data_IF_821449569294
#
_entry.id   IF_821449569294
#
_cell.length_a   1.000
_cell.length_b   1.000
_cell.length_c   1.000
_cell.angle_alpha   90.00
_cell.angle_beta   90.00
_cell.angle_gamma   90.00
#
_symmetry.space_group_name_H-M   'P 1'
#
loop_
_entity.id
_entity.type
_entity.pdbx_description
1 polymer ?
#
# COMPACT_ATOMS: atom_id res chain seq x y z
N UNK A 1 -15.69 -6.33 3.08
CA UNK A 1 -14.31 -5.99 2.45
C UNK A 1 -14.48 -7.11 1.88
N UNK A 2 -13.80 -6.32 0.14
CA UNK A 2 -13.89 -7.14 -0.67
C UNK A 2 -12.36 -8.50 -0.98
N UNK A 3 -11.35 -7.73 -0.91
CA UNK A 3 -9.94 -8.72 -0.47
C UNK A 3 -10.06 -10.14 0.37
N UNK A 4 -10.67 -9.82 1.54
CA UNK A 4 -11.28 -10.75 2.67
C UNK A 4 -11.96 -11.63 2.18
N UNK A 5 -13.14 -11.21 1.51
CA UNK A 5 -14.05 -12.24 0.94
C UNK A 5 -13.66 -13.04 -0.01
N UNK A 6 -12.68 -12.44 -1.12
CA UNK A 6 -11.75 -13.39 -2.01
C UNK A 6 -10.90 -13.92 -1.64
N UNK A 7 -10.03 -13.91 -1.01
CA UNK A 7 -9.25 -14.88 0.52
C UNK A 7 -10.06 -15.92 0.75
N UNK A 8 -10.91 -16.13 1.61
CA UNK A 8 -11.67 -16.57 2.31
C UNK A 8 -12.41 -17.43 1.29
N UNK A 9 -12.81 -17.14 0.33
CA UNK A 9 -13.65 -17.98 -0.77
C UNK A 9 -12.39 -19.05 -1.27
N UNK A 10 -11.11 -18.46 -1.50
CA UNK A 10 -10.43 -19.37 -1.59
C UNK A 10 -9.71 -20.30 -1.32
N UNK A 11 -9.67 -19.90 -0.08
CA UNK A 11 -9.03 -21.08 1.07
C UNK A 11 -9.97 -21.85 1.31
N UNK A 12 -11.44 -21.75 1.46
CA UNK A 12 -12.29 -22.65 1.13
C UNK A 12 -12.51 -24.34 -0.29
N UNK A 13 -12.39 -23.41 -1.14
CA UNK A 13 -11.98 -23.83 -2.36
C UNK A 13 -10.29 -24.79 -2.04
N UNK A 14 -9.47 -24.39 -1.87
CA UNK A 14 -8.26 -25.04 -1.87
C UNK A 14 -7.82 -25.47 -1.00
N UNK A 15 -8.37 -25.79 0.00
CA UNK A 15 -8.69 -26.26 1.66
C UNK A 15 -7.27 -25.73 2.34
N UNK A 16 -6.91 -24.64 1.84
CA UNK A 16 -6.06 -23.77 2.57
C UNK A 16 -5.92 -22.84 3.49
N UNK A 17 -5.48 -22.80 4.45
CA UNK A 17 -5.02 -22.56 6.06
C UNK A 17 -4.06 -21.05 5.55
N UNK A 18 -4.75 -20.05 6.07
CA UNK A 18 -4.36 -18.13 5.91
C UNK A 18 -4.68 -17.40 6.85
N UNK A 19 -4.35 -17.32 7.71
CA UNK A 19 -3.78 -16.39 8.59
C UNK A 19 -4.17 -14.86 8.31
N UNK A 20 -5.09 -14.42 8.09
CA UNK A 20 -5.38 -12.69 7.91
C UNK A 20 -4.84 -11.67 9.34
N UNK A 21 -3.72 -11.19 9.50
CA UNK A 21 -3.46 -10.32 10.06
C UNK A 21 -4.09 -9.32 9.68
N UNK A 22 -5.13 -7.96 10.34
CA UNK A 22 -5.04 -6.69 10.66
C UNK A 22 -4.71 -5.66 11.50
N UNK A 23 -3.59 -5.06 11.03
CA UNK A 23 -3.20 -3.82 11.53
C UNK A 23 -3.76 -2.58 12.40
N UNK A 24 -4.75 -2.33 13.34
CA UNK A 24 -4.83 -1.16 12.93
C UNK A 24 -6.46 -1.05 14.27
N UNK A 25 -6.65 -0.08 14.92
CA UNK A 25 -7.88 0.17 15.65
C UNK A 25 -9.12 0.53 14.71
N UNK A 26 -9.42 -0.16 14.09
CA UNK A 26 -10.83 -0.27 13.22
C UNK A 26 -12.27 -0.60 13.72
N UNK A 27 -12.80 0.47 13.96
CA UNK A 27 -14.47 0.30 14.37
C UNK A 27 -15.28 -1.16 13.92
N UNK A 28 -15.16 -1.20 12.37
CA UNK A 28 -15.49 -2.38 11.34
C UNK A 28 -15.03 -3.65 11.75
N UNK A 29 -14.61 -3.79 13.05
CA UNK A 29 -14.35 -5.55 13.38
C UNK A 29 -15.69 -6.29 13.01
N UNK A 30 -16.75 -6.25 13.70
CA UNK A 30 -17.49 -7.11 13.59
C UNK A 30 -17.72 -7.55 12.52
N UNK A 31 -17.36 -6.42 10.82
CA UNK A 31 -17.90 -6.55 9.70
C UNK A 31 -17.05 -8.06 8.88
N UNK A 32 -16.05 -8.27 9.70
CA UNK A 32 -15.26 -9.45 9.72
C UNK A 32 -15.76 -11.16 10.07
N UNK A 33 -16.26 -11.11 10.68
CA UNK A 33 -16.64 -12.61 11.85
C UNK A 33 -16.99 -12.98 10.62
N UNK A 34 -17.83 -12.91 9.87
CA UNK A 34 -18.51 -13.64 8.74
C UNK A 34 -17.74 -14.25 7.13
N UNK A 35 -16.55 -13.65 7.33
CA UNK A 35 -16.04 -14.27 6.53
C UNK A 35 -14.89 -15.65 6.57
N UNK A 36 -14.77 -15.66 8.73
CA UNK A 36 -13.81 -16.27 9.48
C UNK A 36 -14.14 -17.47 8.97
N UNK A 37 -13.65 -18.80 8.31
CA UNK A 37 -13.79 -20.00 8.36
C UNK A 37 -12.82 -21.07 9.00
N UNK A 38 -12.58 -22.41 8.88
CA UNK A 38 -12.16 -23.78 9.00
C UNK A 38 -10.17 -23.36 7.93
N UNK A 39 -11.01 -22.59 7.36
CA UNK A 39 -9.17 -22.32 6.78
C UNK A 39 -8.41 -20.97 6.33
N UNK A 40 -9.81 -20.11 7.08
CA UNK A 40 -9.21 -18.81 7.10
C UNK A 40 -9.69 -17.54 8.28
N UNK A 41 -8.71 -17.33 8.91
CA UNK A 41 -8.93 -16.84 10.55
C UNK A 41 -8.33 -15.42 10.17
N UNK A 42 -9.11 -14.70 10.54
CA UNK A 42 -8.65 -12.96 10.74
C UNK A 42 -8.77 -12.98 12.17
N UNK A 43 -7.34 -12.23 12.53
CA UNK A 43 -6.68 -11.41 13.63
C UNK A 43 -6.39 -10.32 13.63
N UNK A 44 -7.44 -9.50 14.67
CA UNK A 44 -6.92 -7.82 14.41
C UNK A 44 -5.69 -7.60 15.81
N UNK A 45 -4.72 -7.05 15.23
CA UNK A 45 -3.62 -7.17 16.32
C UNK A 45 -3.68 -5.51 17.36
N UNK A 46 -4.99 -4.70 16.55
CA UNK A 46 -4.33 -2.96 16.82
C UNK A 46 -3.53 -2.32 16.41
N UNK A 47 -2.76 -1.63 17.41
CA UNK A 47 -1.93 -1.17 16.80
C UNK A 47 -0.74 -1.27 17.58
N UNK A 48 0.56 -1.35 16.38
CA UNK A 48 1.34 -2.28 16.91
C UNK A 48 2.72 -0.60 16.78
N UNK A 49 3.87 -0.79 17.95
CA UNK A 49 4.83 0.41 17.56
C UNK A 49 6.12 -0.16 17.09
N UNK A 50 6.30 0.42 16.76
CA UNK A 50 7.48 1.11 15.47
C UNK A 50 8.59 -0.11 15.97
N UNK A 51 8.75 0.06 16.69
CA UNK A 51 10.09 -0.87 17.28
C UNK A 51 9.22 -1.99 17.44
N UNK A 52 8.58 -2.98 17.00
CA UNK A 52 7.94 -4.15 17.31
C UNK A 52 7.59 -4.52 15.85
N UNK A 53 7.48 -3.84 15.00
CA UNK A 53 7.04 -3.48 13.77
C UNK A 53 7.70 -4.57 13.04
N UNK A 54 8.98 -4.51 12.98
CA UNK A 54 9.81 -5.07 11.90
C UNK A 54 9.67 -6.80 12.80
N UNK A 55 9.69 -7.10 13.96
CA UNK A 55 9.67 -8.31 14.29
C UNK A 55 8.36 -9.47 14.41
N UNK A 56 7.30 -8.16 14.17
CA UNK A 56 6.12 -8.90 14.14
C UNK A 56 6.20 -8.84 12.22
N UNK A 57 6.29 -8.45 11.64
CA UNK A 57 6.13 -8.65 10.38
C UNK A 57 7.15 -9.86 10.00
N UNK A 58 8.08 -9.99 10.38
CA UNK A 58 9.00 -10.88 10.18
C UNK A 58 8.65 -12.33 10.67
N UNK A 59 8.15 -12.29 11.92
CA UNK A 59 7.56 -13.68 12.55
C UNK A 59 6.14 -14.38 11.90
N UNK A 60 5.14 -13.34 11.72
CA UNK A 60 4.06 -13.50 11.38
C UNK A 60 3.36 -13.33 10.16
N UNK A 61 4.32 -12.71 8.94
CA UNK A 61 3.64 -12.33 7.63
C UNK A 61 4.53 -12.84 6.76
N UNK A 62 4.04 -14.08 5.97
CA UNK A 62 4.45 -14.15 4.72
C UNK A 62 4.40 -13.82 3.40
N UNK A 63 3.12 -12.69 3.42
CA UNK A 63 2.40 -11.56 2.40
C UNK A 63 2.11 -10.93 2.68
N UNK A 64 2.07 -9.09 2.58
CA UNK A 64 1.31 -8.16 2.91
C UNK A 64 1.08 -7.64 2.48
N UNK A 65 -1.16 -7.07 2.67
CA UNK A 65 -1.44 -6.08 1.33
C UNK A 65 -1.89 -5.06 2.32
N UNK A 66 -1.32 -3.88 2.04
CA UNK A 66 -1.78 -2.31 2.13
C UNK A 66 -0.97 -1.69 0.81
N UNK A 67 -1.40 -0.38 1.45
CA UNK A 67 -0.93 0.85 0.73
C UNK A 67 0.06 2.01 1.13
N UNK A 68 0.61 2.56 0.12
CA UNK A 68 1.17 3.62 0.82
C UNK A 68 2.90 3.61 1.55
N UNK A 69 2.94 3.83 2.24
CA UNK A 69 4.33 3.82 3.45
C UNK A 69 3.95 2.39 3.98
N UNK A 70 2.88 1.86 4.50
CA UNK A 70 3.04 0.52 5.12
C UNK A 70 3.16 -0.46 4.21
N UNK A 71 3.57 -0.32 2.85
CA UNK A 71 3.87 -1.31 1.50
C UNK A 71 5.41 -1.33 1.80
N UNK A 72 6.19 -0.02 1.95
CA UNK A 72 7.45 0.29 1.79
C UNK A 72 8.11 -0.85 3.36
N UNK A 73 7.60 -0.71 4.41
CA UNK A 73 7.82 -1.35 6.21
C UNK A 73 8.17 -2.65 5.74
N UNK A 74 6.99 -3.36 4.61
CA UNK A 74 7.11 -5.07 4.46
C UNK A 74 7.89 -5.14 3.62
N UNK A 75 8.11 -4.39 2.19
CA UNK A 75 9.06 -4.95 0.84
C UNK A 75 10.47 -4.32 1.56
N UNK A 76 10.80 -3.55 2.87
CA UNK A 76 12.41 -3.21 2.97
C UNK A 76 13.02 -4.62 3.80
N UNK A 77 12.26 -5.51 4.14
CA UNK A 77 12.37 -6.65 4.76
C UNK A 77 12.00 -7.99 3.89
N UNK A 78 12.10 -7.86 2.45
CA UNK A 78 11.92 -8.47 1.44
C UNK A 78 10.47 -9.48 1.58
N UNK A 79 9.51 -9.07 2.59
CA UNK A 79 7.94 -9.34 2.30
C UNK A 79 7.36 -9.04 1.01
N UNK A 80 7.09 -9.86 0.33
CA UNK A 80 6.24 -9.53 -1.06
C UNK A 80 5.03 -8.75 -0.22
N UNK A 81 4.81 -7.92 -1.01
CA UNK A 81 3.73 -6.95 -1.03
C UNK A 81 2.87 -6.80 -1.98
N UNK A 82 1.52 -7.06 -1.97
CA UNK A 82 0.09 -6.63 -3.06
C UNK A 82 -0.52 -5.57 -2.27
N UNK A 83 -0.32 -4.00 -3.66
CA UNK A 83 -0.97 -3.01 -3.42
C UNK A 83 -1.92 -2.91 -3.23
N UNK A 84 -3.09 -2.29 -2.21
CA UNK A 84 -4.39 -2.14 -2.28
C UNK A 84 -4.37 -0.62 -2.82
N UNK A 85 -5.07 -0.59 -3.81
CA UNK A 85 -5.87 0.63 -4.73
C UNK A 85 -6.88 1.11 -3.50
N UNK A 86 -7.19 2.13 -3.70
CA UNK A 86 -8.11 2.96 -3.03
C UNK A 86 -9.48 3.27 -4.37
N UNK A 87 -10.66 3.29 -3.77
CA UNK A 87 -12.11 3.76 -4.13
C UNK A 87 -12.99 4.61 -3.44
N UNK A 88 -12.94 5.36 -3.99
CA UNK A 88 -14.59 6.41 -3.72
C UNK A 88 -15.84 5.79 -3.79
N UNK A 89 -15.88 5.01 -4.69
CA UNK A 89 -17.12 4.04 -4.68
C UNK A 89 -17.07 2.52 -4.04
N UNK A 90 -17.73 1.91 -4.16
CA UNK A 90 -17.86 0.11 -3.88
C UNK A 90 -17.07 -0.67 -5.10
N UNK A 91 -16.06 -0.66 -4.43
CA UNK A 91 -15.18 -1.76 -5.37
C UNK A 91 -15.67 -3.17 -5.97
N UNK A 92 -15.89 -3.18 -7.25
CA UNK A 92 -16.83 -4.70 -7.77
C UNK A 92 -15.42 -5.92 -7.47
N UNK A 93 -16.35 -7.04 -7.91
CA UNK A 93 -15.18 -8.61 -7.63
C UNK A 93 -14.28 -8.69 -9.09
N UNK A 94 -14.38 -7.62 -10.07
CA UNK A 94 -13.49 -8.04 -10.92
C UNK A 94 -11.93 -6.81 -10.81
N UNK A 95 -11.49 -6.33 -9.18
CA UNK A 95 -10.46 -5.28 -9.48
C UNK A 95 -9.36 -6.00 -9.17
N UNK A 96 -8.34 -6.06 -9.74
CA UNK A 96 -7.03 -6.53 -10.58
C UNK A 96 -5.58 -6.36 -9.56
N UNK A 97 -5.39 -7.27 -8.94
CA UNK A 97 -4.33 -6.90 -7.81
C UNK A 97 -2.94 -7.13 -8.32
N UNK A 98 -1.94 -6.41 -7.98
CA UNK A 98 -0.63 -6.36 -8.38
C UNK A 98 0.60 -6.37 -7.42
N UNK A 99 1.45 -6.70 -7.46
CA UNK A 99 2.85 -6.58 -6.83
C UNK A 99 3.26 -5.31 -6.66
N UNK A 100 3.98 -4.80 -5.27
CA UNK A 100 4.39 -3.64 -5.12
C UNK A 100 5.39 -2.73 -6.58
N UNK A 101 6.21 -4.15 -6.34
CA UNK A 101 7.08 -4.41 -7.68
C UNK A 101 7.27 -4.17 -8.83
N UNK A 102 5.73 -4.24 -9.09
CA UNK A 102 4.98 -4.31 -10.50
C UNK A 102 4.49 -3.15 -11.19
N UNK A 103 4.59 -2.24 -10.11
CA UNK A 103 3.63 -1.15 -10.25
C UNK A 103 4.93 0.09 -11.03
N UNK A 104 4.22 1.06 -11.76
CA UNK A 104 4.98 2.08 -12.69
C UNK A 104 4.80 3.85 -11.95
N UNK A 105 6.24 4.21 -12.12
CA UNK A 105 6.23 5.41 -11.62
C UNK A 105 5.85 5.53 -9.86
N UNK A 106 6.40 4.48 -9.31
CA UNK A 106 6.76 4.08 -8.28
C UNK A 106 5.29 4.99 -7.33
N UNK A 107 4.59 4.21 -7.99
CA UNK A 107 2.86 4.39 -7.57
C UNK A 107 2.68 3.26 -6.37
N UNK A 108 2.05 3.93 -5.00
CA UNK A 108 2.06 3.19 -4.05
C UNK A 108 0.57 3.24 -3.72
N UNK A 109 -0.25 3.15 -4.61
CA UNK A 109 -1.72 2.75 -4.37
C UNK A 109 -2.33 4.38 -5.32
N UNK A 110 -3.05 3.96 -6.71
CA UNK A 110 -3.95 4.90 -7.22
C UNK A 110 -5.43 4.26 -6.92
N UNK A 111 -6.25 5.97 -7.06
CA UNK A 111 -7.93 5.72 -7.44
C UNK A 111 -8.17 4.60 -8.33
N UNK A 112 -8.65 3.49 -7.81
CA UNK A 112 -9.32 2.64 -9.22
C UNK A 112 -10.43 3.21 -9.92
N UNK A 113 -10.01 2.74 -10.93
CA UNK A 113 -10.48 2.98 -12.16
C UNK A 113 -11.07 2.22 -13.71
N UNK A 114 -11.32 2.19 -14.28
CA UNK A 114 -12.12 1.23 -15.78
C UNK A 114 -11.19 -0.27 -15.79
N UNK A 115 -9.89 0.87 -16.46
CA UNK A 115 -8.58 -0.14 -16.28
C UNK A 115 -7.74 -1.38 -15.63
N UNK A 116 -8.11 -1.33 -14.46
CA UNK A 116 -8.10 -1.61 -12.99
C UNK A 116 -9.03 -2.76 -12.87
N UNK A 117 -9.83 -2.94 -13.73
CA UNK A 117 -11.19 -3.93 -13.48
C UNK A 117 -11.26 -4.96 -14.70
N UNK A 118 -11.17 -6.06 -14.30
CA UNK A 118 -11.05 -7.28 -15.23
C UNK A 118 -12.26 -8.34 -15.13
N UNK A 119 -13.26 -8.78 -15.96
CA UNK A 119 -14.35 -9.51 -15.71
C UNK A 119 -13.44 -10.61 -15.25
N UNK A 120 -13.91 -11.86 -14.27
CA UNK A 120 -14.06 -12.83 -14.00
C UNK A 120 -12.20 -12.91 -13.53
N UNK A 121 -12.16 -11.70 -13.24
CA UNK A 121 -10.24 -11.64 -12.61
C UNK A 121 -10.17 -13.00 -11.42
N UNK A 122 -8.85 -13.47 -11.52
CA UNK A 122 -8.68 -14.28 -10.65
C UNK A 122 -7.07 -13.89 -9.98
N UNK A 123 -6.86 -12.39 -10.23
CA UNK A 123 -5.33 -12.15 -9.68
C UNK A 123 -4.71 -12.45 -8.27
N UNK A 124 -5.66 -12.09 -7.56
CA UNK A 124 -5.37 -12.34 -5.81
C UNK A 124 -4.53 -13.91 -5.87
N UNK A 125 -6.26 -14.73 -6.03
CA UNK A 125 -5.78 -16.18 -6.09
C UNK A 125 -4.29 -16.34 -7.06
N UNK A 126 -4.03 -16.39 -8.12
CA UNK A 126 -2.82 -16.79 -8.66
C UNK A 126 -1.28 -16.20 -8.25
N UNK A 127 -1.74 -14.81 -7.55
CA UNK A 127 -0.56 -14.33 -6.60
C UNK A 127 -0.36 -15.33 -5.27
N UNK A 128 -1.02 -15.35 -5.10
CA UNK A 128 -0.95 -16.60 -4.18
C UNK A 128 -0.53 -17.62 -4.21
N UNK A 129 -0.49 -18.18 -5.28
CA UNK A 129 -0.41 -19.47 -6.09
C UNK A 129 0.77 -19.11 -6.12
N UNK A 130 1.24 -18.68 -7.36
CA UNK A 130 2.59 -17.99 -7.32
C UNK A 130 3.68 -18.04 -6.40
N UNK A 131 2.98 -17.13 -5.15
CA UNK A 131 4.00 -17.36 -3.97
C UNK A 131 4.25 -18.28 -3.14
N UNK A 132 3.32 -19.52 -3.42
CA UNK A 132 3.74 -20.39 -2.81
C UNK A 132 4.44 -21.22 -3.37
N UNK A 133 4.68 -21.26 -4.43
CA UNK A 133 5.61 -21.82 -5.70
C UNK A 133 6.91 -21.39 -5.80
N UNK A 134 6.99 -20.34 -5.78
CA UNK A 134 8.48 -19.36 -6.27
C UNK A 134 8.76 -17.89 -4.90
N UNK A 135 8.45 -18.65 -3.88
CA UNK A 135 8.34 -17.63 -2.52
C UNK A 135 9.49 -16.83 -2.48
N UNK A 136 11.27 -17.82 -2.50
CA UNK A 136 12.72 -16.89 -2.58
C UNK A 136 12.70 -16.10 -3.23
N UNK A 137 11.71 -16.28 -4.40
CA UNK A 137 11.82 -15.59 -5.63
C UNK A 137 11.65 -14.48 -6.06
N UNK A 138 10.41 -14.28 -5.90
CA UNK A 138 9.71 -13.02 -5.23
C UNK A 138 9.89 -12.22 -4.23
N UNK A 139 10.62 -13.00 -2.87
CA UNK A 139 10.88 -12.42 -1.65
C UNK A 139 12.36 -11.43 -2.69
N UNK A 140 13.05 -12.30 -3.14
CA UNK A 140 14.62 -11.37 -3.89
C UNK A 140 13.88 -10.57 -4.84
N UNK A 141 13.02 -10.68 -5.48
CA UNK A 141 12.42 -9.10 -6.58
C UNK A 141 11.93 -8.42 -6.27
N UNK A 142 11.15 -8.55 -4.68
CA UNK A 142 10.30 -7.70 -3.74
C UNK A 142 11.62 -6.73 -3.37
N UNK A 143 12.45 -7.33 -2.74
CA UNK A 143 13.97 -6.74 -2.18
C UNK A 143 14.75 -6.15 -2.84
N UNK A 144 15.02 -6.56 -3.99
CA UNK A 144 15.71 -5.52 -5.10
C UNK A 144 15.11 -4.63 -5.61
N UNK A 145 13.61 -4.42 -5.61
CA UNK A 145 13.03 -3.26 -6.19
C UNK A 145 12.88 -2.10 -5.16
N UNK A 146 12.94 -2.60 -3.53
CA UNK A 146 13.61 -1.79 -2.74
C UNK A 146 14.59 -0.97 -2.45
N UNK A 147 15.45 -1.88 -2.63
CA UNK A 147 17.30 -1.67 -2.76
C UNK A 147 17.00 -0.63 -4.06
N UNK A 148 16.86 -1.11 -5.00
CA UNK A 148 16.68 -0.05 -6.17
C UNK A 148 16.15 1.33 -6.33
N UNK A 149 15.32 1.64 -5.61
CA UNK A 149 13.81 2.25 -5.97
C UNK A 149 13.19 3.14 -4.44
N UNK A 150 13.87 2.38 -3.67
CA UNK A 150 13.23 3.14 -1.96
C UNK A 150 13.86 3.24 -1.21
N UNK A 151 15.30 2.41 -1.06
CA UNK A 151 16.34 2.70 -0.28
C UNK A 151 16.75 4.04 0.47
N UNK A 152 17.24 4.10 0.97
CA UNK A 152 17.26 5.77 1.79
C UNK A 152 18.54 5.85 0.79
N UNK A 153 19.61 5.02 0.53
CA UNK A 153 20.84 5.37 -0.47
C UNK A 153 19.93 5.58 -1.52
N UNK A 154 19.19 5.04 -2.43
CA UNK A 154 18.57 5.11 -3.79
C UNK A 154 17.87 6.34 -3.85
N UNK A 155 16.99 6.63 -2.94
CA UNK A 155 16.17 8.01 -2.70
C UNK A 155 17.16 9.51 -2.96
N UNK A 156 18.20 9.16 -1.73
CA UNK A 156 19.51 10.10 -1.18
C UNK A 156 20.23 10.75 -2.50
N UNK A 157 20.35 9.25 -3.22
CA UNK A 157 21.21 9.40 -4.53
C UNK A 157 20.57 10.06 -5.58
N UNK A 158 19.20 10.09 -6.29
CA UNK A 158 18.31 10.35 -7.31
C UNK A 158 17.87 11.73 -6.89
N UNK A 159 17.75 12.49 -5.52
CA UNK A 159 17.71 14.13 -4.74
C UNK A 159 18.18 14.30 -5.12
N UNK A 160 19.81 14.02 -5.03
CA UNK A 160 21.22 14.97 -4.99
C UNK A 160 21.40 14.88 -6.55
N UNK A 161 21.11 13.84 -7.71
CA UNK A 161 20.89 14.02 -8.94
C UNK A 161 20.12 15.20 -9.34
N UNK A 162 19.40 15.01 -8.72
CA UNK A 162 18.12 15.76 -9.37
C UNK A 162 18.63 17.56 -8.95
N UNK A 163 18.80 17.40 -7.52
CA UNK A 163 19.47 19.12 -7.35
C UNK A 163 20.72 19.57 -7.91
N UNK A 164 21.74 18.33 -8.41
CA UNK A 164 22.96 18.87 -9.61
C UNK A 164 22.53 19.32 -10.55
N UNK A 165 21.35 18.94 -11.10
CA UNK A 165 20.49 18.81 -12.79
C UNK A 165 19.41 20.30 -12.66
N UNK A 166 19.33 20.42 -11.58
CA UNK A 166 18.45 21.59 -10.96
C UNK A 166 19.52 23.36 -11.55
N UNK A 167 19.24 23.85 -12.96
CA UNK A 167 19.41 24.93 -13.41
C UNK A 167 18.45 26.56 -12.40
N UNK A 168 17.71 26.01 -11.98
CA UNK A 168 16.24 27.07 -11.26
C UNK A 168 16.71 27.83 -10.36
N UNK A 169 17.48 29.08 -10.68
CA UNK A 169 17.60 30.35 -10.12
C UNK A 169 16.30 30.72 -8.94
N UNK A 170 16.17 31.10 -7.97
CA UNK A 170 15.71 31.63 -7.28
C UNK A 170 14.17 32.48 -8.01
N UNK A 171 14.89 33.24 -8.72
CA UNK A 171 14.06 34.16 -9.38
C UNK A 171 12.79 33.21 -11.00
N UNK A 172 13.35 32.14 -11.04
CA UNK A 172 12.72 31.87 -11.82
C UNK A 172 11.21 30.37 -10.71
N UNK A 173 11.22 30.72 -9.93
CA UNK A 173 10.01 29.86 -9.16
C UNK A 173 8.35 30.76 -9.58
N UNK A 174 8.00 30.26 -10.28
CA UNK A 174 6.57 30.76 -10.51
C UNK A 174 5.92 31.62 -9.34
N UNK A 175 5.73 33.22 -9.04
CA UNK A 175 5.51 33.62 -8.44
C UNK A 175 4.14 33.34 -7.58
N UNK A 176 2.90 32.83 -8.62
CA UNK A 176 1.83 31.87 -8.43
C UNK A 176 1.63 31.13 -7.38
N UNK A 177 2.91 30.15 -6.90
CA UNK A 177 3.22 29.22 -5.77
C UNK A 177 3.29 29.94 -4.51
N UNK A 178 3.24 31.34 -4.77
CA UNK A 178 3.37 32.17 -3.41
C UNK A 178 2.42 32.89 -3.29
N UNK A 179 1.40 32.68 -4.25
CA UNK A 179 0.06 33.59 -4.48
C UNK A 179 -0.82 32.67 -3.28
N UNK A 180 -1.17 33.63 -2.11
CA UNK A 180 -2.29 33.17 -1.28
C UNK A 180 -3.87 33.22 -1.86
N UNK A 181 -4.65 31.76 -2.01
CA UNK A 181 -5.63 31.96 -2.68
C UNK A 181 -6.85 33.00 -1.76
N UNK A 182 -7.55 33.99 -2.80
CA UNK A 182 -8.20 34.51 -2.33
C UNK A 182 -9.00 34.40 -0.92
N UNK A 183 -9.69 33.22 -0.79
CA UNK A 183 -9.72 32.41 1.06
C UNK A 183 -9.15 32.51 1.78
N UNK A 184 -7.54 32.57 1.61
CA UNK A 184 -6.78 32.26 2.35
C UNK A 184 -6.02 33.87 3.50
N UNK A 185 -6.40 34.82 2.24
CA UNK A 185 -6.22 36.05 2.52
C UNK A 185 -6.91 36.68 2.66
N UNK A 186 -8.55 36.38 3.14
CA UNK A 186 -9.59 36.81 3.76
C UNK A 186 -9.58 36.30 5.41
N UNK A 187 -9.40 34.70 5.33
CA UNK A 187 -9.28 34.42 6.63
C UNK A 187 -7.96 34.86 7.47
N UNK A 188 -7.01 34.89 6.65
CA UNK A 188 -5.93 35.38 7.89
C UNK A 188 -5.78 37.25 8.11
N UNK A 189 -6.47 37.71 7.23
CA UNK A 189 -6.73 39.64 7.53
C UNK A 189 -7.88 39.29 8.53
N UNK A 190 -9.32 38.74 8.90
CA UNK A 190 -9.92 38.26 9.91
C UNK A 190 -9.51 37.68 10.91
N UNK A 191 -8.28 36.68 11.23
CA UNK A 191 -7.61 35.83 12.28
C UNK A 191 -6.44 37.07 12.60
N UNK A 192 -5.63 38.01 12.20
CA UNK A 192 -4.52 39.11 12.37
C UNK A 192 -4.51 40.06 12.28
N UNK A 193 -5.77 40.60 11.53
CA UNK A 193 -5.73 41.91 11.35
C UNK A 193 -6.89 42.86 12.20
N UNK A 194 -7.89 41.79 13.03
CA UNK A 194 -9.12 41.96 13.58
C UNK A 194 -9.18 41.82 15.01
N UNK A 195 -7.96 41.05 15.57
CA UNK A 195 -7.29 41.51 16.70
C UNK A 195 -6.35 42.85 16.86
#
# INVERSE_FOLDING_TARGET
NYTIKRIASYCLLSKRTIVFHIVGEGEMKSLLEPYTNRYFNVIVEGSIPKERLDAFLLNNIDINLSMGTSALESIKLAIPTIILDFSFKKISLDYNYRWLHDTKDFDMGHQIGANDIQNKNNSIEHMLDTFREFRGELSSISYSYYLKYHSLSSVSGSLITALENISIEWGELDKSFFKRGLLRRIYEYKKYKLR
#
